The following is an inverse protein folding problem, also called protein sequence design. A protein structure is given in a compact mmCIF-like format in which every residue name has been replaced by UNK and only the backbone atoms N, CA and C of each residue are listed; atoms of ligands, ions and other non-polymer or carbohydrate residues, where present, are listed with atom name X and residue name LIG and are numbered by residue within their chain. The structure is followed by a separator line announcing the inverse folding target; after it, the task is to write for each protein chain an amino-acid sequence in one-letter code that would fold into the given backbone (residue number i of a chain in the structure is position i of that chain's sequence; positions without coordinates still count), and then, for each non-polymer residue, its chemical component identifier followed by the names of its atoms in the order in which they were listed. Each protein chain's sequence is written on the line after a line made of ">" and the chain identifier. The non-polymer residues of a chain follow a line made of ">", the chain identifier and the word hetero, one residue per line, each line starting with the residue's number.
data_IF_531652037926
#
_entry.id   IF_531652037926
#
_cell.length_a   1.000
_cell.length_b   1.000
_cell.length_c   1.000
_cell.angle_alpha   90.00
_cell.angle_beta   90.00
_cell.angle_gamma   90.00
#
_symmetry.space_group_name_H-M   'P 1'
#
loop_
_entity.id
_entity.type
_entity.pdbx_description
1 polymer ?
#
# COMPACT_ATOMS: atom_id res chain seq x y z
N UNK A 1 39.61 -25.28 -31.85
CA UNK A 1 39.83 -25.11 -30.24
C UNK A 1 39.00 -23.71 -29.92
N UNK A 2 38.03 -23.91 -29.03
CA UNK A 2 36.66 -23.08 -28.71
C UNK A 2 36.77 -23.03 -27.43
N UNK A 3 37.30 -21.92 -26.92
CA UNK A 3 37.02 -21.42 -25.85
C UNK A 3 35.61 -21.13 -25.29
N UNK A 4 34.58 -21.80 -24.75
CA UNK A 4 33.58 -22.08 -23.86
C UNK A 4 33.41 -21.07 -23.15
N UNK A 5 33.31 -19.44 -23.00
CA UNK A 5 32.87 -18.52 -22.21
C UNK A 5 32.07 -19.20 -21.09
N UNK A 6 31.90 -19.84 -19.67
CA UNK A 6 31.32 -19.72 -18.75
C UNK A 6 31.13 -18.51 -18.16
N UNK A 7 29.49 -18.19 -18.36
CA UNK A 7 28.86 -17.12 -17.79
C UNK A 7 29.06 -17.36 -16.35
N UNK A 8 29.64 -16.96 -15.34
CA UNK A 8 29.72 -17.46 -14.32
C UNK A 8 28.21 -16.21 -13.94
N UNK A 9 27.12 -16.64 -13.62
CA UNK A 9 26.29 -16.24 -12.73
C UNK A 9 26.12 -16.03 -11.30
N UNK A 10 26.30 -14.56 -11.12
CA UNK A 10 26.57 -13.64 -10.01
C UNK A 10 26.07 -14.50 -8.87
N UNK A 11 25.49 -15.03 -8.26
CA UNK A 11 25.20 -15.43 -7.09
C UNK A 11 25.29 -14.25 -6.33
N UNK A 12 23.81 -13.97 -6.19
CA UNK A 12 23.35 -12.84 -5.51
C UNK A 12 24.13 -13.21 -3.88
N UNK A 13 24.74 -11.96 -3.37
CA UNK A 13 25.17 -12.30 -1.74
C UNK A 13 23.93 -12.80 -0.91
N UNK A 14 23.69 -13.72 0.04
CA UNK A 14 23.07 -14.19 0.60
C UNK A 14 22.52 -12.93 2.17
N UNK A 15 21.13 -13.29 1.77
CA UNK A 15 20.53 -12.03 2.19
C UNK A 15 20.88 -11.79 3.92
N UNK A 16 20.28 -10.95 4.68
CA UNK A 16 20.76 -11.06 5.80
C UNK A 16 19.68 -11.10 6.82
N UNK A 17 19.85 -12.11 7.59
CA UNK A 17 18.63 -12.16 8.62
C UNK A 17 17.13 -11.95 8.50
N UNK A 18 17.45 -10.51 9.36
CA UNK A 18 16.32 -9.19 9.12
C UNK A 18 16.09 -9.34 8.18
N UNK A 19 16.34 -9.13 6.89
CA UNK A 19 15.78 -9.23 5.14
C UNK A 19 15.45 -9.72 5.18
N UNK A 20 15.37 -11.45 5.31
CA UNK A 20 14.52 -12.52 5.27
C UNK A 20 13.41 -12.25 6.03
N UNK A 21 13.65 -12.44 6.87
CA UNK A 21 12.28 -11.74 8.07
C UNK A 21 11.49 -11.06 7.69
N UNK A 22 11.57 -9.63 6.96
CA UNK A 22 10.72 -8.79 6.64
C UNK A 22 9.98 -9.31 5.01
N UNK A 23 10.79 -10.44 4.52
CA UNK A 23 10.24 -10.90 3.11
C UNK A 23 9.32 -11.99 3.40
N UNK A 24 9.52 -12.37 4.76
CA UNK A 24 8.35 -13.67 5.15
C UNK A 24 7.12 -13.12 5.45
N UNK A 25 7.53 -12.10 6.63
CA UNK A 25 6.14 -11.54 7.33
C UNK A 25 5.24 -10.59 6.44
N UNK A 26 6.39 -9.90 5.43
CA UNK A 26 5.38 -8.97 4.24
C UNK A 26 4.15 -10.08 3.66
N UNK A 27 4.95 -11.51 3.38
CA UNK A 27 3.66 -12.19 2.50
C UNK A 27 2.97 -12.83 3.01
N UNK A 28 3.40 -13.36 4.62
CA UNK A 28 2.29 -13.65 5.39
C UNK A 28 1.59 -12.53 5.79
N UNK A 29 2.23 -11.55 6.61
CA UNK A 29 1.20 -10.65 6.94
C UNK A 29 -0.09 -9.97 5.79
N UNK A 30 0.33 -10.15 4.57
CA UNK A 30 -0.54 -9.30 3.40
C UNK A 30 -0.97 -10.33 3.31
N UNK A 31 -1.19 -12.06 3.19
CA UNK A 31 -2.18 -13.25 2.57
C UNK A 31 -2.73 -13.04 4.16
N UNK A 32 -2.42 -13.87 4.80
CA UNK A 32 -2.94 -14.00 6.20
C UNK A 32 -3.59 -12.74 7.47
N UNK A 33 -3.20 -11.90 7.43
CA UNK A 33 -3.47 -10.87 8.56
C UNK A 33 -2.40 -10.85 9.54
N UNK A 34 -2.31 -9.85 10.21
CA UNK A 34 -1.13 -9.73 10.81
C UNK A 34 -1.21 -11.02 12.43
N UNK A 35 -2.50 -10.75 12.64
CA UNK A 35 -2.82 -11.14 14.10
C UNK A 35 -2.79 -13.15 14.35
N UNK A 36 -3.07 -13.35 13.08
CA UNK A 36 -3.20 -14.90 12.38
C UNK A 36 -2.07 -15.41 12.40
N UNK A 37 -0.81 -14.49 12.15
CA UNK A 37 0.74 -14.84 11.53
C UNK A 37 1.60 -15.18 13.37
N UNK A 38 2.08 -16.70 13.08
CA UNK A 38 2.85 -16.89 14.06
C UNK A 38 4.17 -16.27 14.17
N UNK A 39 5.00 -16.38 14.94
CA UNK A 39 6.28 -15.97 15.43
C UNK A 39 7.55 -17.68 14.37
N UNK A 40 6.52 -18.19 14.61
CA UNK A 40 7.10 -19.62 14.36
C UNK A 40 7.25 -19.81 12.94
N UNK A 41 5.99 -19.34 12.39
CA UNK A 41 6.30 -19.64 10.73
C UNK A 41 6.66 -18.43 10.51
N UNK A 42 6.95 -17.30 10.30
CA UNK A 42 7.68 -16.46 10.07
C UNK A 42 9.06 -16.98 10.30
N UNK A 43 9.26 -17.54 11.66
CA UNK A 43 11.36 -18.01 11.45
C UNK A 43 11.70 -19.34 10.50
N UNK A 44 10.38 -20.23 10.42
CA UNK A 44 10.66 -21.39 9.23
C UNK A 44 10.81 -21.21 8.15
N UNK A 45 9.73 -19.95 7.68
CA UNK A 45 9.66 -19.80 6.45
C UNK A 45 11.05 -18.65 5.88
N UNK A 46 11.53 -17.99 6.60
CA UNK A 46 12.70 -17.09 6.55
C UNK A 46 14.09 -17.83 7.10
N UNK A 47 14.21 -18.88 7.15
CA UNK A 47 15.09 -19.98 7.39
C UNK A 47 15.78 -18.97 8.66
N UNK A 48 15.46 -18.74 9.97
CA UNK A 48 15.81 -18.14 10.99
C UNK A 48 15.36 -18.52 12.02
N UNK A 49 16.33 -18.73 13.04
CA UNK A 49 15.97 -19.02 14.45
C UNK A 49 15.08 -17.49 15.68
N UNK A 50 14.34 -17.96 16.23
CA UNK A 50 13.51 -17.16 17.01
C UNK A 50 14.63 -15.91 17.88
N UNK A 51 15.64 -16.79 18.41
CA UNK A 51 16.61 -15.33 18.65
C UNK A 51 17.23 -14.44 17.69
N UNK A 52 17.05 -14.89 16.16
CA UNK A 52 17.67 -14.53 15.52
C UNK A 52 16.53 -13.27 15.08
N UNK A 53 15.39 -13.62 15.02
CA UNK A 53 14.12 -12.15 14.63
C UNK A 53 13.91 -11.34 15.69
N UNK A 54 14.76 -11.92 17.48
CA UNK A 54 14.14 -10.90 18.42
C UNK A 54 14.77 -10.00 18.45
N UNK A 55 16.81 -10.42 17.77
CA UNK A 55 17.65 -9.66 17.75
C UNK A 55 17.40 -8.85 16.90
N UNK A 56 16.46 -8.46 15.81
CA UNK A 56 16.24 -8.04 14.31
C UNK A 56 15.17 -7.06 15.00
N UNK A 57 14.17 -7.66 15.54
CA UNK A 57 12.84 -6.76 16.22
C UNK A 57 12.23 -7.18 17.06
N UNK A 58 12.16 -6.17 17.94
CA UNK A 58 12.23 -6.40 19.61
C UNK A 58 10.72 -7.45 19.95
N UNK A 59 9.57 -7.39 18.95
CA UNK A 59 8.40 -7.85 19.44
C UNK A 59 8.21 -8.29 17.59
N UNK A 60 7.05 -9.27 17.34
CA UNK A 60 5.89 -9.49 16.72
C UNK A 60 5.36 -8.12 16.22
N UNK A 61 4.60 -7.25 16.88
CA UNK A 61 4.24 -6.14 16.97
C UNK A 61 5.17 -4.91 15.88
N UNK A 62 6.24 -4.95 16.31
CA UNK A 62 7.51 -3.76 16.22
C UNK A 62 7.77 -4.06 14.80
N UNK A 63 7.99 -5.73 14.06
CA UNK A 63 7.88 -6.53 12.62
C UNK A 63 6.51 -6.35 12.22
N UNK A 64 5.71 -6.19 12.88
CA UNK A 64 4.44 -5.44 12.03
C UNK A 64 3.88 -3.96 11.75
N UNK A 65 4.78 -3.54 12.65
CA UNK A 65 4.74 -1.74 12.27
C UNK A 65 5.95 -1.79 11.67
N UNK A 66 7.17 -2.10 11.23
CA UNK A 66 8.11 -2.19 9.93
C UNK A 66 7.45 -2.28 8.59
N UNK A 67 6.89 -3.71 9.05
CA UNK A 67 6.28 -4.42 7.80
C UNK A 67 5.25 -3.22 6.69
N UNK A 68 4.35 -2.37 7.82
CA UNK A 68 3.21 -1.35 7.06
C UNK A 68 4.28 -0.09 7.18
N UNK A 69 5.18 0.22 7.83
CA UNK A 69 5.92 1.52 7.51
C UNK A 69 6.29 0.97 5.76
N UNK A 70 7.50 0.01 5.40
CA UNK A 70 8.06 -0.06 4.40
C UNK A 70 7.22 -0.21 3.22
N UNK A 71 5.95 -0.76 3.58
CA UNK A 71 4.68 -1.28 2.02
C UNK A 71 4.07 0.16 2.45
N UNK A 72 3.86 1.08 3.01
CA UNK A 72 3.01 2.53 3.24
C UNK A 72 4.21 3.63 2.60
N UNK A 73 5.67 3.62 3.16
CA UNK A 73 6.50 4.05 1.93
C UNK A 73 6.80 4.02 0.89
N UNK A 74 6.38 2.72 0.45
CA UNK A 74 6.54 2.31 -1.23
C UNK A 74 5.54 3.14 -1.69
N UNK A 75 4.25 2.83 -1.60
CA UNK A 75 2.73 2.95 -1.59
C UNK A 75 2.82 4.83 -1.91
N UNK A 76 3.65 5.52 -0.94
CA UNK A 76 3.62 6.82 -1.07
C UNK A 76 4.39 7.61 -2.32
N UNK A 77 5.96 6.74 -2.26
CA UNK A 77 6.79 6.94 -2.93
C UNK A 77 6.57 6.54 -4.62
N UNK A 78 5.82 5.75 -4.52
CA UNK A 78 5.14 5.48 -5.99
C UNK A 78 4.40 6.09 -6.26
N UNK A 79 3.25 7.01 -5.84
CA UNK A 79 2.48 8.00 -6.10
C UNK A 79 2.88 9.27 -6.04
N UNK A 80 4.01 9.92 -5.41
CA UNK A 80 4.82 10.92 -5.78
C UNK A 80 5.60 10.97 -7.07
N UNK A 81 6.04 9.25 -7.91
CA UNK A 81 6.45 9.43 -8.66
C UNK A 81 5.80 9.52 -9.86
N UNK A 82 4.08 9.36 -9.76
CA UNK A 82 3.05 9.45 -10.74
C UNK A 82 2.78 10.70 -11.03
N UNK A 83 3.04 11.33 -9.93
CA UNK A 83 2.54 13.09 -10.03
C UNK A 83 4.24 13.87 -10.51
N UNK A 84 5.15 13.31 -9.76
CA UNK A 84 6.58 13.79 -10.63
C UNK A 84 6.61 13.26 -12.25
N UNK A 85 6.26 12.18 -12.87
CA UNK A 85 6.54 11.83 -14.23
C UNK A 85 4.86 12.74 -15.58
N UNK A 86 4.01 13.35 -14.40
CA UNK A 86 2.98 13.90 -15.36
C UNK A 86 2.90 15.24 -15.20
N UNK A 87 3.94 16.49 -14.84
CA UNK A 87 3.10 17.61 -13.42
C UNK A 87 2.38 18.83 -14.42
N UNK A 88 2.27 18.20 -15.52
CA UNK A 88 0.90 19.70 -16.17
C UNK A 88 -0.37 18.72 -16.28
N UNK A 89 -0.37 17.36 -15.59
CA UNK A 89 -1.81 16.67 -15.45
C UNK A 89 -2.28 16.20 -14.19
N UNK A 90 -2.80 17.33 -13.29
CA UNK A 90 -3.27 16.63 -12.09
C UNK A 90 -4.41 15.64 -12.22
N UNK A 91 -5.08 16.20 -13.09
CA UNK A 91 -6.11 14.79 -13.51
C UNK A 91 -6.03 13.33 -13.76
N UNK A 92 -5.03 13.40 -14.87
CA UNK A 92 -4.46 12.41 -15.48
C UNK A 92 -3.87 11.57 -14.22
N UNK A 93 -2.81 12.39 -13.60
CA UNK A 93 -2.10 11.78 -12.37
C UNK A 93 -2.98 10.41 -11.71
N UNK A 94 -4.46 11.18 -11.12
CA UNK A 94 -5.19 10.87 -10.34
C UNK A 94 -5.47 9.42 -11.18
N UNK A 95 -6.08 9.54 -12.36
CA UNK A 95 -6.22 8.84 -13.24
C UNK A 95 -5.37 7.25 -13.59
N UNK A 96 -4.14 7.85 -13.88
CA UNK A 96 -2.86 6.72 -13.89
C UNK A 96 -2.90 5.85 -12.18
N UNK A 97 -2.83 7.11 -11.44
CA UNK A 97 -2.94 6.01 -9.80
C UNK A 97 -4.32 5.08 -9.72
N UNK A 98 -5.58 5.30 -9.87
CA UNK A 98 -6.75 4.58 -9.84
C UNK A 98 -6.57 3.42 -10.75
N UNK A 99 -6.19 3.85 -12.33
CA UNK A 99 -5.85 2.54 -12.95
C UNK A 99 -4.89 1.15 -12.71
N UNK A 100 -4.03 1.78 -11.57
CA UNK A 100 -2.97 1.04 -11.23
C UNK A 100 -4.03 0.20 -9.92
N UNK A 101 -4.69 0.65 -9.24
CA UNK A 101 -5.11 0.03 -7.92
C UNK A 101 -6.14 -0.57 -8.57
N UNK A 102 -6.97 -0.38 -9.44
CA UNK A 102 -8.17 -1.12 -10.49
C UNK A 102 -7.44 -2.63 -10.97
N UNK A 103 -6.22 -2.40 -11.76
CA UNK A 103 -5.36 -3.57 -11.92
C UNK A 103 -5.02 -4.34 -10.69
N UNK A 104 -4.86 -3.70 -9.55
CA UNK A 104 -4.50 -4.88 -8.28
C UNK A 104 -5.54 -5.30 -7.57
N UNK A 105 -6.74 -4.48 -8.16
CA UNK A 105 -8.30 -5.06 -7.47
C UNK A 105 -8.76 -6.16 -8.07
N UNK A 106 -8.07 -6.75 -9.62
CA UNK A 106 -8.44 -7.90 -10.27
C UNK A 106 -7.92 -9.38 -9.92
N UNK A 107 -7.29 -8.79 -8.93
CA UNK A 107 -6.00 -9.95 -8.82
C UNK A 107 -6.91 -11.16 -7.59
N UNK A 108 -6.49 -12.08 -7.89
CA UNK A 108 -7.02 -13.37 -6.96
C UNK A 108 -6.37 -13.40 -5.76
N UNK A 109 -5.72 -12.79 -5.59
CA UNK A 109 -4.95 -12.87 -4.27
C UNK A 109 -5.03 -11.27 -3.58
N UNK A 110 -5.80 -10.53 -4.00
CA UNK A 110 -5.95 -9.39 -3.47
C UNK A 110 -6.76 -9.02 -2.09
N UNK A 111 -5.61 -8.88 -1.44
CA UNK A 111 -6.26 -8.92 0.31
C UNK A 111 -6.38 -6.93 0.51
N UNK A 112 -6.57 -5.90 -0.23
CA UNK A 112 -7.03 -4.64 -0.27
C UNK A 112 -5.54 -3.94 0.44
N UNK A 113 -6.09 -3.36 0.96
CA UNK A 113 -5.05 -1.99 1.98
C UNK A 113 -4.37 -2.82 3.16
N UNK A 114 -3.25 -2.85 3.23
CA UNK A 114 -2.70 -3.39 4.59
C UNK A 114 -2.95 -2.96 5.59
N UNK A 115 -2.54 -1.44 5.34
CA UNK A 115 -3.05 -0.01 6.73
C UNK A 115 -4.31 -0.35 7.22
N UNK A 116 -5.34 -0.94 6.44
CA UNK A 116 -6.77 -0.68 6.77
C UNK A 116 -6.89 -2.17 7.60
N UNK A 117 -6.76 -2.94 6.67
CA UNK A 117 -6.31 -4.30 7.50
C UNK A 117 -5.84 -4.09 8.90
N UNK A 118 -4.88 -3.30 9.08
CA UNK A 118 -3.97 -3.50 10.35
C UNK A 118 -4.98 -2.64 11.02
N UNK A 119 -5.43 -1.80 10.82
CA UNK A 119 -6.60 -0.81 11.67
C UNK A 119 -7.93 -1.40 12.26
N UNK A 120 -8.12 -2.16 11.56
CA UNK A 120 -9.17 -3.28 11.84
C UNK A 120 -8.53 -4.61 12.80
N UNK A 121 -7.68 -5.02 12.60
CA UNK A 121 -7.16 -6.28 13.79
C UNK A 121 -6.51 -5.48 14.88
N UNK A 122 -6.55 -4.03 14.82
CA UNK A 122 -5.76 -3.54 16.05
C UNK A 122 -6.45 -2.33 16.27
N UNK A 123 -7.60 -2.67 17.87
CA UNK A 123 -8.33 -1.65 17.90
C UNK A 123 -7.93 -0.66 18.98
N UNK A 124 -6.52 -1.20 19.34
CA UNK A 124 -5.95 -0.42 20.15
C UNK A 124 -5.29 0.84 19.65
N UNK A 125 -5.30 2.32 19.68
CA UNK A 125 -4.68 3.49 18.92
C UNK A 125 -3.50 3.98 19.92
N UNK A 126 -3.24 2.90 20.27
CA UNK A 126 -1.25 2.92 21.09
C UNK A 126 -0.52 2.05 20.20
N UNK A 127 -1.24 0.70 19.79
CA UNK A 127 -0.62 -0.02 19.11
C UNK A 127 0.45 0.05 17.93
N UNK A 128 1.44 0.07 18.07
CA UNK A 128 2.79 0.19 17.33
C UNK A 128 2.08 0.23 15.51
N UNK A 129 1.62 -1.06 15.22
CA UNK A 129 1.19 -1.30 14.15
C UNK A 129 0.17 -0.36 13.67
N UNK A 130 -1.09 0.51 14.57
CA UNK A 130 -1.72 0.65 14.38
C UNK A 130 -1.58 2.48 13.91
N UNK A 131 -0.30 3.32 14.58
CA UNK A 131 0.12 4.36 14.95
C UNK A 131 0.80 4.23 13.47
N UNK A 132 1.12 3.50 12.79
CA UNK A 132 1.96 3.25 11.24
C UNK A 132 0.90 3.61 10.71
N UNK A 133 0.05 2.77 10.91
CA UNK A 133 -1.06 2.88 9.69
C UNK A 133 -1.67 4.26 9.45
N UNK A 134 -2.08 4.85 10.17
CA UNK A 134 -3.09 6.05 10.41
C UNK A 134 -1.74 7.48 10.21
N UNK A 135 -0.25 7.15 10.31
CA UNK A 135 0.38 7.74 10.30
C UNK A 135 0.28 8.38 8.06
N UNK A 136 0.72 6.78 7.77
CA UNK A 136 0.80 5.97 6.48
C UNK A 136 -0.65 6.75 5.68
N UNK A 137 -1.67 7.00 6.15
CA UNK A 137 -3.03 7.24 5.84
C UNK A 137 -3.02 8.76 5.67
N UNK A 138 -3.11 8.99 6.90
CA UNK A 138 -2.62 10.96 6.94
C UNK A 138 -1.88 11.47 5.82
N UNK A 139 -0.56 11.11 5.92
CA UNK A 139 0.02 11.32 4.59
C UNK A 139 -0.33 11.25 2.82
N UNK A 140 -1.07 10.13 2.79
CA UNK A 140 -1.92 9.72 1.67
C UNK A 140 -2.99 10.53 1.93
N UNK A 141 -3.63 11.08 2.56
CA UNK A 141 -5.06 12.03 2.62
C UNK A 141 -4.57 13.63 2.33
N UNK A 142 -3.19 13.63 2.84
CA UNK A 142 -3.10 15.31 2.50
C UNK A 142 -2.21 15.10 0.93
N UNK A 143 -1.51 14.38 0.16
CA UNK A 143 -1.38 14.30 -1.23
C UNK A 143 -2.69 14.10 -1.82
N UNK A 144 -4.02 13.58 -1.59
CA UNK A 144 -4.61 13.60 -2.53
C UNK A 144 -5.70 15.20 -1.98
N UNK A 145 -5.73 15.55 -1.04
CA UNK A 145 -5.60 17.65 -1.19
C UNK A 145 -4.90 18.19 -1.78
N UNK A 146 -3.19 17.61 -2.24
CA UNK A 146 -2.56 18.61 -2.57
C UNK A 146 -3.19 18.65 -4.35
N UNK A 147 -3.26 17.14 -4.53
CA UNK A 147 -3.69 16.88 -5.27
C UNK A 147 -4.60 17.92 -6.25
N UNK A 148 -6.21 18.00 -5.75
CA UNK A 148 -7.14 18.53 -5.51
C UNK A 148 -6.94 19.91 -5.65
N UNK A 149 -5.95 20.68 -4.76
CA UNK A 149 -5.73 22.31 -4.89
C UNK A 149 -4.91 22.16 -6.27
N UNK A 150 -3.89 21.40 -6.75
CA UNK A 150 -3.81 21.24 -8.26
C UNK A 150 -4.28 21.43 -9.17
N UNK A 151 -5.62 20.33 -9.43
CA UNK A 151 -6.65 20.60 -10.28
C UNK A 151 -7.76 21.70 -9.88
N UNK A 152 -7.67 22.48 -8.97
CA UNK A 152 -8.25 24.24 -9.01
C UNK A 152 -9.68 23.76 -7.80
N UNK A 153 -9.86 22.76 -7.43
CA UNK A 153 -11.02 22.49 -6.73
C UNK A 153 -11.08 23.56 -5.61
N UNK A 154 -12.28 24.67 -5.38
CA UNK A 154 -12.85 25.27 -4.35
C UNK A 154 -12.30 24.99 -3.18
N UNK A 155 -12.69 23.61 -2.91
CA UNK A 155 -12.41 23.07 -1.36
C UNK A 155 -11.74 21.38 -1.62
N UNK A 156 -10.25 22.19 -1.68
CA UNK A 156 -9.37 20.72 -1.71
C UNK A 156 -8.99 20.19 -1.01
N UNK A 157 -9.54 20.01 0.53
CA UNK A 157 -8.95 19.34 1.82
C UNK A 157 -11.16 18.46 1.52
N UNK A 158 -11.74 19.02 1.38
CA UNK A 158 -13.33 18.48 0.99
C UNK A 158 -13.00 17.06 -0.10
N UNK A 159 -12.58 17.70 -1.54
CA UNK A 159 -12.27 16.93 -2.46
C UNK A 159 -11.83 15.31 -2.02
N UNK A 160 -10.37 16.00 -1.55
CA UNK A 160 -9.11 15.14 -1.22
C UNK A 160 -9.75 13.93 -0.21
N UNK A 161 -10.73 14.39 1.07
CA UNK A 161 -11.24 13.06 1.94
C UNK A 161 -12.29 12.51 0.93
N UNK A 162 -12.88 13.17 0.09
CA UNK A 162 -14.10 12.17 -0.72
C UNK A 162 -13.49 11.29 -1.65
N UNK A 163 -12.34 11.66 -2.45
CA UNK A 163 -11.23 10.83 -3.04
C UNK A 163 -10.83 9.79 -1.79
N UNK A 164 -10.43 9.78 -1.20
CA UNK A 164 -10.01 8.82 0.39
C UNK A 164 -11.14 7.84 0.47
N UNK A 165 -12.05 8.44 0.30
CA UNK A 165 -13.82 7.48 0.46
C UNK A 165 -13.53 6.56 -0.37
N UNK A 166 -13.39 6.70 -1.69
CA UNK A 166 -14.09 5.96 -2.62
C UNK A 166 -12.50 4.61 -3.09
N UNK A 167 -10.87 5.44 -2.31
CA UNK A 167 -10.16 4.45 -2.49
C UNK A 167 -10.25 3.68 -1.26
N UNK A 168 -10.72 3.74 -0.04
CA UNK A 168 -11.43 2.75 1.02
C UNK A 168 -12.92 1.74 0.48
N UNK A 169 -13.29 2.34 -0.19
CA UNK A 169 -14.05 1.57 -1.27
C UNK A 169 -13.68 0.72 -2.27
N UNK A 170 -13.12 0.78 -2.63
CA UNK A 170 -12.15 0.20 -3.91
C UNK A 170 -11.26 -0.97 -2.96
N UNK A 171 -10.73 -0.41 -1.71
CA UNK A 171 -10.08 -1.43 -1.07
C UNK A 171 -10.69 -2.56 -0.13
N UNK A 172 -11.80 -2.04 0.11
CA UNK A 172 -12.75 -3.21 0.50
C UNK A 172 -13.97 -3.86 -0.65
N UNK A 173 -14.24 -3.45 -1.26
CA UNK A 173 -14.94 -4.19 -2.60
C UNK A 173 -14.42 -4.56 -3.29
N UNK A 174 -12.70 -4.75 -3.63
CA UNK A 174 -12.03 -5.75 -4.56
C UNK A 174 -11.74 -6.85 -4.07
N UNK A 175 -11.39 -6.80 -2.36
CA UNK A 175 -11.72 -7.85 -2.15
C UNK A 175 -12.99 -8.98 -1.58
N UNK A 176 -13.84 -8.38 -1.26
CA UNK A 176 -15.71 -9.13 -1.77
C UNK A 176 -16.12 -9.08 -3.03
N UNK A 177 -15.70 -8.78 -4.22
CA UNK A 177 -16.21 -8.95 -5.41
C UNK A 177 -14.92 -9.05 -6.65
N UNK A 178 -14.45 -8.64 -6.44
CA UNK A 178 -12.86 -8.90 -7.37
C UNK A 178 -13.52 -8.19 -8.52
N UNK A 179 -12.98 -8.91 -9.71
CA UNK A 179 -13.21 -7.93 -11.34
C UNK A 179 -14.64 -7.44 -11.54
N UNK A 180 -15.56 -7.66 -10.96
CA UNK A 180 -16.78 -7.62 -11.72
C UNK A 180 -17.36 -6.84 -10.98
N UNK A 181 -17.35 -6.51 -9.43
CA UNK A 181 -17.24 -5.93 -8.45
C UNK A 181 -17.30 -4.55 -8.66
N UNK A 182 -17.72 -3.51 -7.70
CA UNK A 182 -18.46 -1.97 -7.65
C UNK A 182 -16.63 -1.02 -7.98
N UNK A 183 -15.89 -1.34 -7.10
CA UNK A 183 -14.44 -0.99 -8.15
C UNK A 183 -14.04 -0.96 -9.58
N UNK A 184 -14.81 -1.43 -10.63
CA UNK A 184 -14.79 -0.82 -11.91
C UNK A 184 -15.48 0.67 -12.38
N UNK A 185 -16.24 1.41 -11.11
CA UNK A 185 -16.91 2.29 -11.61
C UNK A 185 -15.85 3.71 -10.87
N UNK A 186 -14.67 3.03 -10.55
CA UNK A 186 -13.94 4.15 -9.59
C UNK A 186 -13.65 5.20 -10.40
N UNK A 187 -13.22 5.38 -11.72
CA UNK A 187 -12.83 6.19 -12.67
C UNK A 187 -14.25 7.37 -12.36
N UNK A 188 -14.74 6.80 -13.44
CA UNK A 188 -16.30 7.40 -13.65
C UNK A 188 -16.84 8.03 -11.86
N UNK A 189 -16.65 7.56 -10.69
CA UNK A 189 -17.00 8.37 -9.82
C UNK A 189 -16.29 9.47 -9.22
N UNK A 190 -14.80 9.27 -9.25
CA UNK A 190 -14.02 10.38 -9.48
C UNK A 190 -14.06 11.09 -10.48
N UNK A 191 -14.25 11.00 -11.51
CA UNK A 191 -14.59 12.31 -12.58
C UNK A 191 -15.36 13.18 -11.95
N UNK A 192 -16.33 12.58 -12.06
CA UNK A 192 -18.06 13.15 -11.51
C UNK A 192 -17.54 13.96 -10.34
N UNK A 193 -17.24 13.32 -8.97
CA UNK A 193 -16.65 14.34 -8.09
C UNK A 193 -16.00 15.16 -8.12
N UNK A 194 -14.87 14.88 -8.94
CA UNK A 194 -14.09 16.45 -9.30
C UNK A 194 -14.88 17.29 -10.32
N UNK A 195 -15.40 17.09 -11.10
CA UNK A 195 -15.85 17.95 -11.49
C UNK A 195 -16.95 18.85 -11.06
N UNK A 196 -17.43 17.87 -10.32
CA UNK A 196 -18.46 19.05 -8.63
C UNK A 196 -17.98 19.49 -7.96
N UNK A 197 -16.65 19.46 -7.99
CA UNK A 197 -15.59 20.57 -7.03
C UNK A 197 -14.92 21.60 -7.72
N UNK A 198 -15.11 21.80 -8.88
CA UNK A 198 -14.45 22.43 -9.90
C UNK A 198 -15.21 23.36 -10.89
N UNK A 199 -16.42 22.92 -10.48
CA UNK A 199 -18.02 23.80 -11.10
C UNK A 199 -18.34 24.94 -10.16
N UNK A 200 -18.53 26.01 -10.53
CA UNK A 200 -18.34 27.23 -9.48
C UNK A 200 -20.07 26.95 -8.61
N UNK A 201 -19.83 27.50 -7.61
CA UNK A 201 -21.41 27.17 -7.02
C UNK A 201 -22.83 27.75 -7.65
N UNK A 202 -23.55 27.15 -7.91
CA UNK A 202 -24.56 27.52 -8.68
C UNK A 202 -25.55 28.44 -7.40
#
# INVERSE_FOLDING_TARGET
>A
MTKSKRIAARRAAPKRAAERIRESARDLFYRQGIRAVGVDEIVNRAGVTKPSLYRSFPSKDELAADYLRHMGEDGLARFDAVIAANPADPRGQLRIWIGELLVKATKRDYRGCGTTNAVVEYPDRRHPARKVANDIKGRFRARLAALAAAMGAQKPDRLGDALMLLFEGVYASGQLFGAGGPARVMLEAADAMIDSYLSPPS
#
